data_IF_870598885611
#
_entry.id   IF_870598885611
#
_cell.length_a   1.000
_cell.length_b   1.000
_cell.length_c   1.000
_cell.angle_alpha   90.00
_cell.angle_beta   90.00
_cell.angle_gamma   90.00
#
_symmetry.space_group_name_H-M   'P 1'
#
loop_
_entity.id
_entity.type
_entity.pdbx_description
1 polymer ?
#
# COMPACT_ATOMS: atom_id res chain seq x y z
N UNK A 1 -12.84 20.12 -26.37
CA UNK A 1 -12.56 21.27 -26.22
C UNK A 1 -12.52 21.74 -24.77
N UNK A 2 -11.88 22.25 -24.36
CA UNK A 2 -11.36 22.44 -22.92
C UNK A 2 -12.09 23.92 -22.67
N UNK A 3 -13.18 23.86 -22.03
CA UNK A 3 -13.91 25.39 -22.08
C UNK A 3 -12.90 26.18 -20.83
N UNK A 4 -12.28 27.03 -21.00
CA UNK A 4 -11.68 27.68 -19.39
C UNK A 4 -12.86 29.09 -19.55
N UNK A 5 -13.63 28.76 -18.07
CA UNK A 5 -14.07 29.57 -17.58
C UNK A 5 -13.73 29.53 -15.94
N UNK A 6 -14.36 30.88 -15.18
CA UNK A 6 -14.54 31.44 -14.55
C UNK A 6 -14.39 30.10 -12.90
N UNK A 7 -14.99 29.19 -13.57
CA UNK A 7 -15.73 27.88 -12.43
C UNK A 7 -14.05 27.29 -12.64
N UNK A 8 -13.78 26.79 -13.29
CA UNK A 8 -12.67 25.76 -13.70
C UNK A 8 -11.01 27.32 -12.87
N UNK A 9 -11.09 28.05 -13.05
CA UNK A 9 -10.37 29.18 -12.33
C UNK A 9 -10.59 29.14 -10.87
N UNK A 10 -11.54 28.97 -10.40
CA UNK A 10 -11.67 29.21 -8.94
C UNK A 10 -11.37 28.03 -8.30
N UNK A 11 -11.54 26.66 -9.11
CA UNK A 11 -11.26 25.57 -8.77
C UNK A 11 -9.35 25.20 -8.28
N UNK A 12 -9.01 25.55 -10.12
CA UNK A 12 -7.19 25.57 -9.91
C UNK A 12 -6.89 26.72 -8.51
N UNK A 13 -7.30 28.04 -7.98
CA UNK A 13 -6.98 28.55 -6.87
C UNK A 13 -7.26 28.05 -5.88
N UNK A 14 -8.53 27.12 -5.58
CA UNK A 14 -9.14 26.78 -4.43
C UNK A 14 -7.86 25.20 -4.18
N UNK A 15 -7.59 24.73 -5.22
CA UNK A 15 -6.71 23.45 -5.49
C UNK A 15 -5.29 23.82 -4.44
N UNK A 16 -4.42 24.87 -5.63
CA UNK A 16 -3.47 25.83 -4.56
C UNK A 16 -3.38 26.68 -3.45
N UNK A 17 -4.69 26.94 -2.87
CA UNK A 17 -4.39 27.50 -1.29
C UNK A 17 -4.68 25.96 -0.37
N UNK A 18 -4.97 24.85 -0.94
CA UNK A 18 -5.06 23.47 -0.02
C UNK A 18 -3.43 23.13 -0.18
N UNK A 19 -3.14 23.07 -1.54
CA UNK A 19 -1.57 22.57 -1.46
C UNK A 19 -0.48 23.52 -0.90
N UNK A 20 -0.70 25.05 -0.84
CA UNK A 20 0.04 25.87 0.23
C UNK A 20 -0.28 25.72 1.24
N UNK A 21 -1.50 25.40 2.26
CA UNK A 21 -1.55 24.66 3.48
C UNK A 21 -1.51 23.35 3.76
N UNK A 22 -1.22 22.72 2.95
CA UNK A 22 -0.33 21.45 3.41
C UNK A 22 0.83 21.62 3.44
N UNK A 23 1.67 22.51 2.34
CA UNK A 23 2.93 22.61 2.30
C UNK A 23 3.47 23.09 3.34
N UNK A 24 2.32 24.16 4.72
CA UNK A 24 2.88 24.59 5.94
C UNK A 24 2.70 23.55 6.63
N UNK A 25 1.81 22.76 6.85
CA UNK A 25 1.59 21.63 7.92
C UNK A 25 2.84 21.12 8.64
N UNK A 26 2.59 20.93 10.05
CA UNK A 26 3.92 20.28 10.44
C UNK A 26 4.35 18.84 9.76
N UNK A 27 3.22 18.12 9.22
CA UNK A 27 3.68 16.78 9.11
C UNK A 27 4.40 16.74 7.65
N UNK A 28 4.06 17.72 6.63
CA UNK A 28 5.19 17.53 5.26
C UNK A 28 6.66 18.40 6.17
N UNK A 29 6.23 19.37 6.51
CA UNK A 29 7.66 19.75 7.25
C UNK A 29 8.54 18.83 7.72
N UNK A 30 7.93 17.97 8.52
CA UNK A 30 8.64 16.91 9.28
C UNK A 30 9.03 15.65 7.98
N UNK A 31 7.99 14.76 7.17
CA UNK A 31 8.56 14.38 6.13
C UNK A 31 9.49 14.71 4.97
N UNK A 32 9.64 16.44 4.53
CA UNK A 32 11.16 17.03 3.97
C UNK A 32 12.42 17.14 5.04
N UNK A 33 12.01 17.10 5.95
CA UNK A 33 13.30 17.18 7.34
C UNK A 33 13.80 15.55 7.00
N UNK A 34 13.01 14.43 7.10
CA UNK A 34 13.64 13.23 7.14
C UNK A 34 13.85 13.00 5.87
N UNK A 35 13.21 13.13 4.59
CA UNK A 35 13.61 12.86 3.41
C UNK A 35 15.05 13.92 3.19
N UNK A 36 15.42 14.80 3.45
CA UNK A 36 16.43 15.99 3.30
C UNK A 36 17.67 14.92 4.24
N UNK A 37 17.67 14.52 5.69
CA UNK A 37 18.52 13.51 6.02
C UNK A 37 18.67 12.09 5.73
N UNK A 38 17.94 11.49 5.11
CA UNK A 38 17.83 10.16 4.09
C UNK A 38 19.14 10.75 3.08
N UNK A 39 19.06 11.80 2.62
CA UNK A 39 19.65 12.14 1.11
C UNK A 39 20.90 12.53 1.47
N UNK A 40 20.68 13.04 2.97
CA UNK A 40 22.54 13.49 3.22
C UNK A 40 23.41 12.29 3.80
N UNK A 41 22.81 11.40 4.46
CA UNK A 41 23.08 10.12 5.24
C UNK A 41 23.72 9.01 3.86
N UNK A 42 25.17 9.29 3.94
CA UNK A 42 26.20 8.33 2.74
C UNK A 42 25.77 6.74 3.53
N UNK A 43 26.06 6.59 4.63
CA UNK A 43 25.97 5.68 4.91
C UNK A 43 24.65 4.97 4.68
N UNK A 44 23.49 5.62 4.88
CA UNK A 44 21.92 4.80 4.40
C UNK A 44 22.07 4.39 3.02
N UNK A 45 22.48 5.46 2.10
CA UNK A 45 22.23 5.09 1.19
C UNK A 45 23.61 4.38 0.04
N UNK A 46 24.53 4.15 1.00
CA UNK A 46 25.37 2.67 0.62
C UNK A 46 24.55 1.29 0.66
N UNK A 47 24.61 1.12 2.06
CA UNK A 47 23.63 0.12 2.35
C UNK A 47 22.09 -0.30 1.69
N UNK A 48 21.36 1.35 1.40
CA UNK A 48 20.69 0.98 0.04
C UNK A 48 20.84 0.26 -1.21
N UNK A 49 21.87 0.65 -1.81
CA UNK A 49 22.69 0.47 -2.81
C UNK A 49 22.72 -1.05 -3.24
N UNK A 50 23.17 -1.50 -1.77
CA UNK A 50 24.09 -2.88 -1.64
C UNK A 50 22.82 -3.65 -1.37
N UNK A 51 21.30 -3.20 -0.90
CA UNK A 51 20.43 -3.95 -0.57
C UNK A 51 19.54 -4.03 -2.34
N UNK A 52 19.44 -2.99 -3.45
CA UNK A 52 19.38 -3.40 -4.07
C UNK A 52 20.09 -4.04 -5.57
N UNK A 53 20.91 -3.84 -5.27
CA UNK A 53 22.57 -5.24 -5.89
C UNK A 53 22.17 -6.60 -5.96
N UNK A 54 21.76 -6.74 -4.22
CA UNK A 54 22.08 -7.90 -4.00
C UNK A 54 20.54 -8.30 -4.29
N UNK A 55 19.35 -7.63 -4.36
CA UNK A 55 17.82 -7.79 -4.51
C UNK A 55 18.15 -8.50 -6.15
N UNK A 56 18.31 -7.49 -6.96
CA UNK A 56 18.52 -7.75 -8.39
C UNK A 56 19.04 -9.27 -8.86
N UNK A 57 20.53 -9.49 -8.11
CA UNK A 57 21.29 -10.76 -8.42
C UNK A 57 20.10 -11.44 -7.78
N UNK A 58 19.14 -11.73 -6.77
CA UNK A 58 18.65 -12.74 -6.08
C UNK A 58 17.50 -12.59 -7.21
N UNK A 59 16.46 -11.76 -7.71
CA UNK A 59 15.87 -11.84 -8.95
C UNK A 59 16.43 -12.55 -10.59
N UNK A 60 17.12 -12.38 -10.38
CA UNK A 60 17.74 -12.93 -11.46
C UNK A 60 17.86 -14.34 -11.91
N UNK A 61 18.27 -14.52 -10.60
CA UNK A 61 17.86 -16.26 -10.52
C UNK A 61 17.15 -16.64 -9.77
N UNK A 62 15.69 -16.24 -9.65
CA UNK A 62 14.43 -16.79 -9.51
C UNK A 62 13.88 -17.55 -9.94
N UNK A 63 14.46 -18.21 -11.66
CA UNK A 63 14.00 -19.25 -12.42
C UNK A 63 14.52 -20.27 -11.39
N UNK A 64 15.91 -20.74 -11.12
CA UNK A 64 16.49 -21.52 -10.94
C UNK A 64 17.10 -22.08 -9.34
N UNK A 65 16.19 -21.02 -8.63
CA UNK A 65 16.11 -20.74 -7.07
C UNK A 65 16.37 -22.35 -6.26
N UNK A 66 15.83 -23.11 -7.23
CA UNK A 66 15.73 -24.37 -6.50
C UNK A 66 16.61 -25.31 -6.67
N UNK A 67 17.17 -24.84 -7.49
CA UNK A 67 18.56 -25.97 -8.47
C UNK A 67 19.79 -25.13 -7.89
N UNK A 68 20.25 -23.89 -7.61
CA UNK A 68 21.28 -23.08 -7.71
C UNK A 68 21.65 -23.24 -5.59
N UNK A 69 22.36 -24.03 -5.29
CA UNK A 69 22.76 -24.00 -3.95
C UNK A 69 22.92 -22.04 -3.55
N UNK A 70 23.74 -21.66 -4.39
CA UNK A 70 24.16 -19.80 -4.22
C UNK A 70 22.42 -19.17 -3.66
N UNK A 71 21.38 -19.71 -4.22
CA UNK A 71 19.73 -19.02 -3.85
C UNK A 71 19.93 -18.94 -2.66
N UNK A 72 20.67 -19.61 -2.15
CA UNK A 72 19.74 -19.98 -0.05
C UNK A 72 20.93 -18.53 0.21
N UNK A 73 22.48 -18.95 -0.36
CA UNK A 73 22.99 -17.85 0.59
C UNK A 73 22.78 -16.33 0.09
N UNK A 74 22.35 -16.02 -1.51
CA UNK A 74 21.77 -14.84 -1.28
C UNK A 74 20.69 -14.24 -0.94
N UNK A 75 19.80 -15.12 -1.04
CA UNK A 75 18.62 -14.95 0.03
C UNK A 75 18.66 -14.28 1.41
N UNK A 76 19.69 -15.02 1.76
CA UNK A 76 19.90 -15.24 3.62
C UNK A 76 20.43 -13.43 3.60
N UNK A 77 21.45 -13.21 2.68
CA UNK A 77 22.24 -11.84 2.55
C UNK A 77 21.05 -10.77 2.25
N UNK A 78 20.32 -11.15 0.84
CA UNK A 78 19.32 -9.95 1.46
C UNK A 78 18.44 -9.61 2.59
N UNK A 79 18.02 -10.94 3.33
CA UNK A 79 16.94 -10.53 4.38
C UNK A 79 17.82 -10.46 5.55
N UNK A 80 19.14 -9.85 5.29
CA UNK A 80 19.72 -9.66 6.74
C UNK A 80 20.20 -8.21 6.37
N UNK A 81 20.60 -7.51 4.46
CA UNK A 81 20.64 -6.25 4.52
C UNK A 81 19.16 -5.40 4.59
N UNK A 82 17.94 -6.91 4.30
CA UNK A 82 16.54 -5.82 4.79
C UNK A 82 16.54 -5.30 5.59
N UNK A 83 16.75 -6.40 6.90
CA UNK A 83 16.61 -5.99 8.24
C UNK A 83 17.32 -4.96 9.23
N UNK A 84 18.78 -4.61 8.44
CA UNK A 84 19.58 -3.62 9.09
C UNK A 84 19.04 -2.63 7.84
N UNK A 85 18.57 -2.32 6.98
CA UNK A 85 17.55 -1.09 6.93
C UNK A 85 16.33 -0.75 7.21
N UNK A 86 15.57 -2.16 7.75
CA UNK A 86 14.44 -1.79 8.73
C UNK A 86 14.64 -1.44 9.86
N UNK A 87 15.92 -1.81 10.54
CA UNK A 87 16.38 -1.24 11.79
C UNK A 87 16.41 0.58 12.14
N UNK A 88 16.91 0.99 10.39
CA UNK A 88 18.37 2.08 10.69
C UNK A 88 16.72 3.16 11.45
N UNK A 89 17.56 4.06 12.17
CA UNK A 89 16.84 4.52 12.53
C UNK A 89 15.89 5.73 11.58
N UNK A 90 16.95 6.27 10.66
CA UNK A 90 16.28 7.13 9.89
C UNK A 90 14.68 6.30 8.58
N UNK A 91 15.36 5.27 8.61
CA UNK A 91 14.21 4.33 7.83
C UNK A 91 12.69 4.38 8.36
N UNK A 92 12.62 4.25 10.20
CA UNK A 92 11.52 3.64 10.86
C UNK A 92 11.33 5.54 11.20
N UNK A 93 11.51 6.58 10.91
CA UNK A 93 11.50 8.28 11.68
C UNK A 93 10.70 8.14 10.04
N UNK A 94 11.25 8.49 8.53
CA UNK A 94 10.79 8.61 7.72
C UNK A 94 9.58 7.37 7.70
N UNK A 95 9.48 6.69 7.56
CA UNK A 95 7.87 5.19 8.05
C UNK A 95 6.71 6.38 8.40
N UNK A 96 7.11 6.85 9.91
CA UNK A 96 5.85 7.64 10.79
C UNK A 96 5.54 8.78 10.02
N UNK A 97 6.87 9.73 9.66
CA UNK A 97 6.27 11.22 9.00
C UNK A 97 5.35 10.73 7.83
N UNK A 98 5.87 9.49 6.67
CA UNK A 98 5.28 9.87 5.78
C UNK A 98 3.46 9.04 6.11
N UNK A 99 3.70 8.44 7.08
CA UNK A 99 2.25 7.87 7.54
C UNK A 99 1.23 8.84 8.16
N UNK A 100 2.21 9.94 8.94
CA UNK A 100 1.26 11.10 9.79
C UNK A 100 0.83 12.36 8.36
N UNK A 101 1.85 12.50 7.43
CA UNK A 101 1.32 13.22 6.06
C UNK A 101 0.38 12.67 5.42
N UNK A 102 0.07 11.02 5.48
CA UNK A 102 -0.51 10.86 4.87
C UNK A 102 -1.77 10.20 5.59
N UNK A 103 -1.80 10.60 6.61
CA UNK A 103 -3.46 10.87 7.33
C UNK A 103 -3.81 12.25 7.41
N UNK A 104 -3.05 13.25 6.75
CA UNK A 104 -3.68 14.50 6.51
C UNK A 104 -4.08 14.51 5.09
N UNK A 105 -3.63 14.17 4.06
CA UNK A 105 -4.15 13.89 2.67
C UNK A 105 -5.35 13.09 3.07
N UNK A 106 -5.22 11.75 3.46
CA UNK A 106 -6.56 11.20 3.90
C UNK A 106 -7.70 11.34 3.93
N UNK A 107 -7.65 12.55 5.80
CA UNK A 107 -8.59 13.30 5.79
C UNK A 107 -9.27 14.41 4.64
N UNK A 108 -7.97 15.59 3.88
CA UNK A 108 -8.76 16.01 2.67
C UNK A 108 -9.22 15.64 1.66
N UNK A 109 -9.26 14.47 1.70
CA UNK A 109 -9.59 13.69 0.33
C UNK A 109 -10.28 13.34 0.53
N UNK A 110 -11.04 12.49 1.93
CA UNK A 110 -12.84 12.31 2.32
C UNK A 110 -13.36 13.20 2.40
N UNK A 111 -12.86 14.56 2.76
CA UNK A 111 -13.76 15.36 3.20
C UNK A 111 -13.95 16.26 1.66
N UNK A 112 -13.02 16.08 0.82
CA UNK A 112 -13.63 16.22 -0.92
C UNK A 112 -14.48 15.37 -1.38
N UNK A 113 -13.94 14.49 -1.18
CA UNK A 113 -15.87 13.03 -1.48
C UNK A 113 -16.65 13.44 -0.54
N UNK A 114 -16.94 13.52 0.59
CA UNK A 114 -17.76 13.52 0.81
C UNK A 114 -18.81 14.93 0.87
N UNK A 115 -18.37 16.00 0.61
CA UNK A 115 -18.30 17.10 -0.42
C UNK A 115 -19.21 17.06 -1.87
N UNK A 116 -18.52 16.20 -2.34
CA UNK A 116 -18.98 15.84 -4.23
C UNK A 116 -20.13 14.92 -4.00
N UNK A 117 -19.96 14.13 -3.29
CA UNK A 117 -20.84 13.03 -3.35
C UNK A 117 -20.37 11.95 -1.78
N UNK A 118 -21.83 11.69 -0.78
CA UNK A 118 -21.08 10.98 0.37
C UNK A 118 -21.32 9.23 -0.14
N UNK A 119 -21.38 8.95 -1.16
CA UNK A 119 -21.58 7.71 -1.62
C UNK A 119 -20.25 7.09 -2.15
N UNK A 120 -19.19 7.91 -2.35
CA UNK A 120 -17.83 7.84 -3.03
C UNK A 120 -17.07 7.49 -2.00
N UNK A 121 -16.50 6.24 -2.11
CA UNK A 121 -15.40 5.68 -1.22
C UNK A 121 -14.18 5.54 -1.39
N UNK A 122 -13.24 6.38 -0.73
CA UNK A 122 -11.62 6.86 -0.48
C UNK A 122 -11.02 5.92 0.22
N UNK A 123 -10.15 4.84 -0.82
CA UNK A 123 -9.39 4.14 -0.13
C UNK A 123 -8.11 5.17 0.46
N UNK A 124 -7.67 5.23 1.37
CA UNK A 124 -6.45 6.23 2.23
C UNK A 124 -5.17 5.61 2.02
N UNK A 125 -5.29 4.62 1.49
CA UNK A 125 -3.82 3.82 1.94
C UNK A 125 -3.32 3.71 3.43
N UNK A 126 -3.86 4.33 4.34
CA UNK A 126 -3.29 4.06 5.56
C UNK A 126 -3.58 2.81 6.47
N UNK A 127 -2.38 2.51 7.18
CA UNK A 127 -2.52 1.33 7.99
C UNK A 127 -3.85 1.04 8.86
N UNK A 128 -4.32 -0.43 8.36
CA UNK A 128 -5.16 -0.49 9.19
C UNK A 128 -7.08 0.26 8.69
N UNK A 129 -6.32 1.12 7.06
CA UNK A 129 -8.14 1.81 6.79
C UNK A 129 -8.92 0.85 6.09
N UNK A 130 -10.15 0.80 6.19
CA UNK A 130 -11.14 -0.10 5.49
C UNK A 130 -11.01 -0.06 3.92
N UNK A 131 -10.70 -1.33 3.52
CA UNK A 131 -10.47 -1.30 2.18
C UNK A 131 -11.77 -1.87 1.33
N UNK A 132 -12.13 -1.13 0.29
CA UNK A 132 -13.30 -1.89 -0.22
C UNK A 132 -13.47 -3.29 -0.53
N UNK A 133 -14.13 -4.05 -0.26
CA UNK A 133 -14.81 -5.20 -0.02
C UNK A 133 -14.79 -5.25 -1.74
N UNK A 134 -14.51 -6.58 -1.73
CA UNK A 134 -14.56 -7.02 -3.51
C UNK A 134 -16.34 -7.69 -3.57
N UNK A 135 -16.85 -6.89 -4.36
CA UNK A 135 -18.12 -7.47 -4.89
C UNK A 135 -18.02 -9.16 -4.64
N UNK A 136 -18.76 -9.73 -3.76
CA UNK A 136 -19.03 -11.09 -3.74
C UNK A 136 -20.11 -11.35 -4.94
N UNK A 137 -19.94 -11.70 -6.20
CA UNK A 137 -20.97 -11.84 -7.49
C UNK A 137 -22.18 -13.27 -6.42
N UNK A 138 -22.91 -12.44 -6.18
CA UNK A 138 -23.92 -13.19 -5.70
C UNK A 138 -23.79 -14.62 -6.43
N UNK A 139 -23.23 -15.63 -5.49
CA UNK A 139 -23.35 -16.96 -5.02
C UNK A 139 -24.66 -17.85 -5.94
N UNK A 140 -24.58 -18.15 -7.50
CA UNK A 140 -25.41 -19.06 -7.64
C UNK A 140 -26.23 -19.61 -7.39
N UNK A 141 -27.71 -20.17 -6.92
CA UNK A 141 -28.31 -21.20 -5.70
C UNK A 141 -27.34 -22.61 -6.30
N UNK A 142 -27.06 -23.06 -5.31
CA UNK A 142 -26.34 -24.47 -5.66
C UNK A 142 -27.80 -25.38 -5.91
N UNK A 143 -27.96 -26.48 -6.80
CA UNK A 143 -28.86 -27.48 -7.10
C UNK A 143 -28.58 -28.55 -5.65
N UNK A 144 -30.04 -27.98 -4.85
CA UNK A 144 -30.48 -29.24 -4.06
C UNK A 144 -30.37 -31.01 -4.60
N UNK A 145 -29.42 -31.46 -3.86
CA UNK A 145 -28.70 -32.88 -4.09
C UNK A 145 -30.30 -33.55 -3.27
N UNK A 146 -30.88 -34.14 -4.19
CA UNK A 146 -32.24 -35.30 -4.35
C UNK A 146 -31.72 -36.45 -3.72
N UNK A 147 -31.62 -36.28 -2.10
CA UNK A 147 -31.47 -37.77 -1.71
C UNK A 147 -31.96 -39.00 -2.30
N UNK A 148 -31.74 -40.01 -2.87
CA UNK A 148 -32.27 -41.21 -3.89
C UNK A 148 -32.59 -42.12 -2.45
N UNK A 149 -34.01 -42.25 -2.19
CA UNK A 149 -34.31 -43.00 -1.29
C UNK A 149 -34.07 -44.53 -2.03
N UNK A 150 -33.50 -45.09 -1.30
CA UNK A 150 -33.43 -47.25 -1.73
C UNK A 150 -33.38 -47.81 -0.28
N UNK A 151 -34.51 -48.90 -0.30
CA UNK A 151 -34.32 -49.89 -0.15
C UNK A 151 -34.75 -50.41 1.52
N UNK A 152 -35.85 -51.09 1.36
CA UNK A 152 -37.00 -51.52 2.25
C UNK A 152 -36.25 -52.91 2.81
N UNK A 153 -36.52 -53.01 4.63
CA UNK A 153 -36.96 -53.96 4.75
C UNK A 153 -35.47 -55.01 5.04
N UNK A 154 -35.08 -56.06 6.28
CA UNK A 154 -36.21 -56.72 5.94
C UNK A 154 -36.46 -57.62 8.14
N UNK A 155 -37.96 -58.31 7.90
CA UNK A 155 -37.94 -59.41 9.30
C UNK A 155 -37.72 -58.91 10.67
N UNK A 156 -38.65 -59.69 11.45
CA UNK A 156 -39.23 -60.18 11.63
C UNK A 156 -39.99 -60.31 13.22
N UNK A 157 -40.77 -61.06 14.26
CA UNK A 157 -41.44 -62.47 13.70
C UNK A 157 -42.79 -62.30 13.74
#
# INVERSE_FOLDING_TARGET
>A
MLIIDDQLLAIEEATNRVISALKQSPEYQAYQATQAAIEADLVLQDKVAQFEETKQAYEEIEAYRDILPEARTLRRDLFQLKRELDLYPLVGQLRQDENALQEVLAKVTQALAMAVDPSIFVDTGLPFAPRRKPHHQAKSPQPVKRKGGKDASPTHP
#
